data_IF_816193136939
#
_entry.id   IF_816193136939
#
_cell.length_a   1.000
_cell.length_b   1.000
_cell.length_c   1.000
_cell.angle_alpha   90.00
_cell.angle_beta   90.00
_cell.angle_gamma   90.00
#
_symmetry.space_group_name_H-M   'P 1'
#
loop_
_entity.id
_entity.type
_entity.pdbx_description
1 polymer ?
#
# COMPACT_ATOMS: atom_id res chain seq x y z
N UNK A 1 -12.02 12.99 -3.11
CA UNK A 1 -11.15 13.67 -3.65
C UNK A 1 -10.04 12.42 -3.73
N UNK A 2 -10.15 12.34 -2.37
CA UNK A 2 -8.63 11.27 -1.94
C UNK A 2 -8.76 9.91 -2.87
N UNK A 3 -9.62 8.77 -2.54
CA UNK A 3 -10.09 8.06 -3.72
C UNK A 3 -9.36 8.25 -5.11
N UNK A 4 -9.59 9.50 -5.83
CA UNK A 4 -9.73 9.37 -7.28
C UNK A 4 -8.09 9.97 -7.25
N UNK A 5 -7.89 10.08 -6.25
CA UNK A 5 -6.29 10.80 -6.81
C UNK A 5 -5.23 9.74 -6.49
N UNK A 6 -6.20 8.81 -5.37
CA UNK A 6 -4.93 7.48 -5.21
C UNK A 6 -4.74 6.64 -6.24
N UNK A 7 -6.19 6.10 -7.25
CA UNK A 7 -5.97 5.82 -8.33
C UNK A 7 -5.44 6.09 -9.64
N UNK A 8 -5.44 7.56 -9.36
CA UNK A 8 -4.17 8.80 -10.40
C UNK A 8 -3.46 8.04 -10.28
N UNK A 9 -2.80 7.96 -9.29
CA UNK A 9 -1.37 7.55 -8.67
C UNK A 9 -1.02 6.08 -9.27
N UNK A 10 -2.13 5.33 -8.70
CA UNK A 10 -1.68 3.75 -9.35
C UNK A 10 -1.70 3.67 -10.52
N UNK A 11 -2.19 4.57 -11.13
CA UNK A 11 -2.07 4.30 -12.50
C UNK A 11 -1.06 4.54 -13.09
N UNK A 12 -0.50 5.94 -12.90
CA UNK A 12 1.14 6.64 -12.90
C UNK A 12 2.09 5.61 -13.00
N UNK A 13 2.03 4.63 -11.65
CA UNK A 13 3.26 3.88 -11.54
C UNK A 13 3.14 2.60 -11.58
N UNK A 14 1.97 1.93 -12.38
CA UNK A 14 1.70 0.50 -12.65
C UNK A 14 2.87 0.32 -13.53
N UNK A 15 3.51 -0.81 -13.52
CA UNK A 15 4.60 -1.16 -13.93
C UNK A 15 4.18 -1.98 -15.39
N UNK A 16 3.16 -3.19 -15.23
CA UNK A 16 2.72 -3.88 -16.09
C UNK A 16 1.05 -4.09 -16.35
N UNK A 17 0.88 -4.66 -17.07
CA UNK A 17 -0.59 -4.48 -18.23
C UNK A 17 -1.30 -5.75 -16.98
N UNK A 18 -0.66 -6.18 -16.07
CA UNK A 18 -1.62 -6.81 -14.78
C UNK A 18 -2.17 -5.76 -13.70
N UNK A 19 -1.01 -5.33 -13.65
CA UNK A 19 -1.39 -3.65 -12.39
C UNK A 19 -2.33 -2.95 -12.87
N UNK A 20 -2.13 -2.52 -13.87
CA UNK A 20 -3.31 -1.58 -15.07
C UNK A 20 -4.71 -2.56 -14.68
N UNK A 21 -4.79 -3.63 -14.80
CA UNK A 21 -6.34 -4.16 -14.71
C UNK A 21 -6.54 -4.38 -14.12
N UNK A 22 -5.54 -4.79 -12.66
CA UNK A 22 -6.26 -4.99 -11.04
C UNK A 22 -6.87 -3.56 -10.64
N UNK A 23 -5.88 -2.30 -11.71
CA UNK A 23 -6.90 -0.68 -11.37
C UNK A 23 -8.21 -1.07 -11.84
N UNK A 24 -8.35 -1.14 -13.22
CA UNK A 24 -9.25 -1.19 -13.67
C UNK A 24 -10.48 -2.11 -12.78
N UNK A 25 -10.36 -3.51 -12.32
CA UNK A 25 -11.26 -4.07 -12.06
C UNK A 25 -11.59 -3.17 -10.49
N UNK A 26 -10.83 -2.42 -9.93
CA UNK A 26 -11.18 -1.69 -8.90
C UNK A 26 -12.14 -0.61 -9.09
N UNK A 27 -11.62 0.12 -10.04
CA UNK A 27 -12.56 0.98 -10.91
C UNK A 27 -14.06 0.78 -10.97
N UNK A 28 -13.86 -0.47 -11.91
CA UNK A 28 -15.33 -1.07 -12.43
C UNK A 28 -16.20 -1.19 -11.32
N UNK A 29 -15.91 -2.11 -10.06
CA UNK A 29 -16.29 -2.81 -9.20
C UNK A 29 -17.29 -1.24 -7.86
N UNK A 30 -16.34 -0.04 -8.31
CA UNK A 30 -16.62 0.70 -7.18
C UNK A 30 -17.99 1.55 -8.11
N UNK A 31 -19.12 1.91 -6.81
CA UNK A 31 -20.06 1.90 -7.33
C UNK A 31 -20.35 3.42 -8.16
N UNK A 32 -19.08 4.10 -7.58
CA UNK A 32 -19.10 6.22 -8.11
C UNK A 32 -19.04 6.04 -9.29
N UNK A 33 -18.18 4.88 -9.88
CA UNK A 33 -17.61 4.50 -11.70
C UNK A 33 -18.74 4.24 -12.75
N UNK A 34 -19.36 3.18 -11.79
CA UNK A 34 -20.70 2.13 -12.05
C UNK A 34 -21.46 2.87 -12.92
N UNK A 35 -21.92 3.96 -12.93
CA UNK A 35 -22.62 4.99 -13.49
C UNK A 35 -22.14 4.97 -15.07
N UNK A 36 -20.86 5.72 -14.79
CA UNK A 36 -20.12 6.29 -16.23
C UNK A 36 -19.57 5.22 -16.80
N UNK A 37 -19.31 4.08 -16.06
CA UNK A 37 -18.99 2.40 -16.94
C UNK A 37 -19.79 1.33 -18.13
N UNK A 38 -21.37 2.00 -17.64
CA UNK A 38 -22.64 1.25 -18.15
C UNK A 38 -23.16 1.93 -19.60
N UNK A 39 -22.33 2.91 -19.83
CA UNK A 39 -22.03 2.96 -21.41
C UNK A 39 -20.66 3.18 -22.27
N UNK A 40 -19.90 1.87 -21.79
CA UNK A 40 -18.37 2.31 -22.29
C UNK A 40 -18.72 0.07 -22.19
N UNK A 41 -18.82 -0.34 -23.53
CA UNK A 41 -19.14 -1.99 -24.42
C UNK A 41 -17.46 -2.14 -23.80
N UNK A 42 -17.06 -2.59 -22.84
CA UNK A 42 -16.06 -2.85 -22.31
C UNK A 42 -15.81 -4.09 -21.89
N UNK A 43 -15.70 -5.55 -22.30
CA UNK A 43 -15.28 -7.02 -22.12
C UNK A 43 -14.93 -7.33 -20.86
N UNK A 44 -15.26 -7.15 -19.92
CA UNK A 44 -15.47 -7.76 -18.12
C UNK A 44 -14.27 -9.59 -18.95
N UNK A 45 -13.25 -9.12 -19.13
CA UNK A 45 -12.13 -10.63 -18.79
C UNK A 45 -12.08 -10.67 -17.05
N UNK A 46 -13.03 -11.07 -16.41
CA UNK A 46 -12.45 -11.70 -15.00
C UNK A 46 -11.36 -12.49 -15.08
N UNK A 47 -9.61 -11.94 -15.02
CA UNK A 47 -8.27 -12.45 -14.62
C UNK A 47 -8.44 -12.27 -12.90
N UNK A 48 -9.06 -14.08 -12.65
CA UNK A 48 -8.90 -14.68 -11.39
C UNK A 48 -7.27 -14.49 -10.52
N UNK A 49 -6.54 -13.94 -11.34
CA UNK A 49 -5.10 -13.70 -10.91
C UNK A 49 -4.72 -12.39 -10.29
N UNK A 50 -5.09 -12.44 -9.31
CA UNK A 50 -4.07 -11.01 -8.29
C UNK A 50 -2.99 -11.62 -8.47
N UNK A 51 -2.25 -9.98 -8.58
CA UNK A 51 -0.81 -10.28 -8.42
C UNK A 51 -0.37 -10.19 -7.51
N UNK A 52 0.82 -10.53 -7.08
CA UNK A 52 1.17 -10.85 -5.46
C UNK A 52 1.48 -9.67 -5.36
N UNK A 53 1.95 -8.97 -3.79
CA UNK A 53 2.83 -7.74 -3.42
C UNK A 53 4.00 -8.04 -3.73
N UNK A 54 4.60 -6.51 -4.18
CA UNK A 54 6.00 -6.73 -3.84
C UNK A 54 6.78 -7.12 -3.34
N UNK A 55 7.92 -8.07 -3.18
CA UNK A 55 8.03 -8.41 -2.22
C UNK A 55 9.69 -7.69 -2.21
N UNK A 56 10.36 -7.66 -0.89
CA UNK A 56 11.69 -7.10 -0.80
C UNK A 56 12.30 -7.87 0.25
N UNK A 57 13.85 -8.31 0.38
CA UNK A 57 14.76 -9.02 1.02
C UNK A 57 15.53 -8.04 1.70
N UNK A 58 15.29 -7.35 3.03
CA UNK A 58 16.23 -6.53 3.29
C UNK A 58 17.03 -6.81 4.90
N UNK A 59 18.02 -6.88 4.67
CA UNK A 59 18.66 -7.18 5.59
C UNK A 59 18.73 -8.73 6.40
N UNK A 60 18.01 -9.14 5.58
CA UNK A 60 17.46 -10.95 6.07
C UNK A 60 15.70 -10.81 6.48
N UNK A 61 15.46 -9.74 6.78
CA UNK A 61 13.89 -9.73 6.73
C UNK A 61 13.16 -9.62 5.34
N UNK A 62 11.98 -10.14 5.62
CA UNK A 62 10.88 -10.16 4.29
C UNK A 62 10.23 -9.09 4.58
N UNK A 63 9.97 -7.96 3.56
CA UNK A 63 9.40 -6.57 3.59
C UNK A 63 8.21 -6.60 2.35
N UNK A 64 6.88 -6.44 2.43
CA UNK A 64 6.11 -6.68 1.28
C UNK A 64 5.45 -5.41 1.22
N UNK A 65 5.04 -4.84 -0.20
CA UNK A 65 4.93 -3.80 -0.83
C UNK A 65 3.66 -3.78 -1.58
N UNK A 66 2.44 -2.98 -0.99
CA UNK A 66 1.36 -3.34 -1.82
C UNK A 66 1.40 -2.57 -3.12
N UNK A 67 0.48 -3.13 -4.47
CA UNK A 67 0.57 -2.21 -5.15
C UNK A 67 -0.64 -1.09 -5.41
N UNK A 68 -1.64 -1.71 -4.99
CA UNK A 68 -2.60 -0.82 -5.56
C UNK A 68 -3.66 -0.95 -3.94
N UNK A 69 -4.91 -0.12 -3.81
CA UNK A 69 -5.52 -0.32 -3.08
C UNK A 69 -6.16 -1.80 -2.49
N UNK A 70 -6.35 -2.85 -3.50
CA UNK A 70 -7.35 -4.08 -3.27
C UNK A 70 -5.88 -4.06 -2.08
N UNK A 71 -4.98 -4.47 -2.88
CA UNK A 71 -3.79 -5.33 -2.24
C UNK A 71 -2.92 -4.69 -1.08
N UNK A 72 -3.11 -3.07 -1.05
CA UNK A 72 -3.04 -2.94 0.30
C UNK A 72 -3.79 -3.33 1.59
N UNK A 73 -5.52 -3.72 1.18
CA UNK A 73 -5.98 -4.15 2.05
C UNK A 73 -5.88 -5.32 2.44
N UNK A 74 -5.66 -6.43 1.26
CA UNK A 74 -5.31 -7.89 1.42
C UNK A 74 -4.16 -7.89 2.70
N UNK A 75 -3.14 -7.23 2.09
CA UNK A 75 -2.11 -7.03 2.56
C UNK A 75 -1.73 -7.01 4.21
N UNK A 76 -2.52 -5.59 4.60
CA UNK A 76 -2.84 -5.22 6.25
C UNK A 76 -3.92 -6.03 6.65
N UNK A 77 -4.92 -6.27 6.08
CA UNK A 77 -5.77 -7.38 6.75
C UNK A 77 -6.08 -9.31 6.86
N UNK A 78 -5.07 -9.55 5.41
CA UNK A 78 -4.85 -10.98 5.69
C UNK A 78 -3.77 -11.20 5.58
N UNK A 79 -2.81 -10.65 5.15
CA UNK A 79 -1.32 -11.53 4.74
C UNK A 79 -0.88 -11.19 6.21
N UNK A 80 -0.71 -9.92 6.95
CA UNK A 80 -0.03 -9.18 8.09
C UNK A 80 -0.41 -10.18 9.06
N UNK A 81 0.28 -10.67 9.83
CA UNK A 81 0.43 -10.42 11.30
C UNK A 81 -0.10 -9.83 12.28
N UNK A 82 -0.52 -9.85 13.45
CA UNK A 82 -0.66 -9.09 14.53
C UNK A 82 0.80 -8.39 15.42
N UNK A 83 1.89 -8.88 14.90
CA UNK A 83 3.01 -8.69 15.19
C UNK A 83 4.08 -8.42 13.85
N UNK A 84 3.33 -8.08 13.17
CA UNK A 84 4.87 -6.99 11.76
C UNK A 84 4.50 -6.02 12.17
N UNK A 85 5.22 -5.26 11.56
CA UNK A 85 5.13 -3.68 11.25
C UNK A 85 4.52 -3.39 10.19
N UNK A 86 3.45 -2.38 10.28
CA UNK A 86 3.03 -1.52 8.92
C UNK A 86 3.59 0.15 9.21
N UNK A 87 3.90 0.50 7.82
CA UNK A 87 4.43 1.78 7.27
C UNK A 87 3.83 2.09 6.57
N UNK A 88 3.43 3.92 6.59
CA UNK A 88 2.60 4.58 5.29
C UNK A 88 2.77 5.75 5.80
N UNK A 89 3.18 6.36 4.44
CA UNK A 89 3.39 7.70 4.44
C UNK A 89 2.15 8.78 5.45
N UNK A 90 2.67 9.60 5.67
CA UNK A 90 1.77 10.65 6.71
C UNK A 90 1.28 11.25 5.75
N UNK A 91 -0.68 11.12 6.33
CA UNK A 91 -1.35 12.55 5.20
C UNK A 91 -0.99 12.43 3.59
N UNK A 92 0.07 11.43 3.00
CA UNK A 92 0.03 10.86 1.62
C UNK A 92 -0.21 9.57 1.22
N UNK A 93 -0.66 9.84 -0.39
CA UNK A 93 -1.39 8.47 -0.85
C UNK A 93 0.11 7.33 -1.01
N UNK A 94 0.13 6.56 -0.73
CA UNK A 94 1.59 5.28 -0.43
C UNK A 94 0.63 4.01 -0.64
N UNK A 95 1.86 3.24 -0.91
CA UNK A 95 1.79 1.57 -0.78
C UNK A 95 1.73 1.78 1.09
N UNK A 96 0.92 0.38 1.39
CA UNK A 96 1.28 -0.44 2.79
C UNK A 96 2.51 -0.88 2.57
N UNK A 97 2.96 -1.10 3.59
CA UNK A 97 4.51 -1.50 3.65
C UNK A 97 4.19 -2.40 5.04
N UNK A 98 4.83 -4.02 4.66
CA UNK A 98 4.66 -4.40 5.99
C UNK A 98 5.77 -5.19 6.24
N UNK A 99 6.77 -4.62 7.15
CA UNK A 99 7.53 -5.77 7.68
C UNK A 99 7.62 -7.22 8.38
N UNK A 100 8.19 -8.50 7.99
CA UNK A 100 7.23 -9.67 8.29
C UNK A 100 7.98 -9.83 9.76
N UNK A 101 7.81 -10.62 10.20
CA UNK A 101 8.12 -11.22 11.58
C UNK A 101 9.45 -10.67 12.54
N UNK A 102 9.29 -9.19 12.94
CA UNK A 102 10.41 -8.33 12.90
C UNK A 102 11.11 -9.09 14.61
N UNK A 103 10.52 -9.61 14.80
CA UNK A 103 11.14 -10.21 16.48
C UNK A 103 10.68 -9.09 17.79
N UNK A 104 11.56 -9.69 18.88
CA UNK A 104 11.37 -8.27 19.57
C UNK A 104 12.53 -7.12 19.77
N UNK A 105 13.58 -7.50 19.32
CA UNK A 105 14.79 -6.67 19.33
C UNK A 105 14.96 -5.81 17.66
N UNK A 106 13.87 -5.51 17.12
CA UNK A 106 14.17 -5.05 15.77
C UNK A 106 15.31 -3.68 15.75
N UNK A 107 15.72 -3.73 14.90
CA UNK A 107 16.99 -2.12 14.73
C UNK A 107 16.39 -0.88 14.45
N UNK A 108 16.76 -0.27 14.71
CA UNK A 108 16.03 0.82 13.88
C UNK A 108 16.95 1.26 12.86
N UNK A 109 17.53 0.69 11.93
CA UNK A 109 18.10 0.74 10.83
C UNK A 109 16.80 0.36 9.96
N UNK A 110 17.03 -0.85 10.41
CA UNK A 110 15.63 -1.60 9.55
C UNK A 110 14.01 -1.00 9.06
N UNK A 111 13.84 -0.16 10.55
CA UNK A 111 12.87 0.48 10.65
C UNK A 111 12.58 1.71 9.60
N UNK A 112 14.13 2.20 9.43
CA UNK A 112 13.92 3.44 8.77
C UNK A 112 14.72 3.00 7.08
N UNK A 113 14.75 1.39 6.80
CA UNK A 113 15.58 1.03 5.24
C UNK A 113 13.66 0.93 5.45
N UNK A 114 12.79 0.13 5.52
CA UNK A 114 11.07 -0.03 5.72
C UNK A 114 10.99 1.37 5.24
N UNK A 115 10.53 2.66 6.32
CA UNK A 115 9.99 3.89 6.00
C UNK A 115 10.95 4.36 4.74
N UNK A 116 11.70 4.23 4.74
CA UNK A 116 11.91 5.11 2.69
C UNK A 116 11.66 4.53 2.04
N UNK A 117 11.20 2.73 1.85
CA UNK A 117 10.57 2.19 0.86
C UNK A 117 8.90 2.70 0.95
N UNK A 118 8.41 2.56 2.16
CA UNK A 118 7.22 3.18 2.31
C UNK A 118 7.08 4.50 1.22
N UNK A 119 8.07 5.45 2.13
CA UNK A 119 8.00 6.89 1.03
C UNK A 119 8.84 6.90 -0.21
N UNK A 120 9.16 6.15 -0.97
CA UNK A 120 9.58 5.54 -2.24
C UNK A 120 8.48 5.42 -2.72
N UNK A 121 7.46 4.66 -2.60
CA UNK A 121 6.18 4.12 -2.77
C UNK A 121 5.00 5.04 -2.47
N UNK A 122 5.30 5.79 -2.65
CA UNK A 122 4.25 6.97 -2.71
C UNK A 122 3.96 8.60 -3.53
N UNK A 123 3.13 9.10 -2.94
CA UNK A 123 3.62 10.62 -4.04
C UNK A 123 4.66 11.47 -3.34
N UNK A 124 5.16 10.86 -2.69
CA UNK A 124 6.69 11.75 -2.08
C UNK A 124 7.53 11.03 -2.51
N UNK A 125 7.83 10.22 -3.23
CA UNK A 125 8.62 9.59 -3.89
C UNK A 125 9.84 10.87 -4.61
N UNK A 126 10.00 11.85 -4.47
CA UNK A 126 10.90 12.68 -5.30
C UNK A 126 10.90 14.12 -4.06
N UNK A 127 10.29 13.53 -2.97
CA UNK A 127 10.80 14.41 -2.19
C UNK A 127 11.82 14.48 -1.01
N UNK A 128 11.86 15.29 0.17
CA UNK A 128 12.93 14.93 0.84
C UNK A 128 12.44 14.85 2.58
N UNK A 129 12.45 14.31 3.05
CA UNK A 129 12.22 14.19 4.74
C UNK A 129 10.57 14.21 4.89
N UNK A 130 10.69 13.06 4.16
CA UNK A 130 8.98 13.06 3.76
C UNK A 130 8.71 11.70 5.42
N UNK A 131 7.59 12.34 5.97
CA UNK A 131 7.02 11.30 7.42
C UNK A 131 6.34 10.21 7.02
N UNK A 132 6.52 9.22 7.74
CA UNK A 132 6.17 7.99 7.39
C UNK A 132 6.21 7.72 8.94
N UNK A 133 4.80 6.98 9.39
CA UNK A 133 3.74 6.44 9.90
C UNK A 133 4.48 5.12 10.76
N UNK A 134 4.35 4.55 11.37
CA UNK A 134 4.69 2.95 11.19
C UNK A 134 4.07 2.57 13.08
N UNK A 135 3.67 1.44 12.87
CA UNK A 135 3.31 0.80 14.33
C UNK A 135 3.05 -1.02 14.12
N UNK A 136 2.38 -1.43 15.36
CA UNK A 136 2.46 -3.07 15.05
C UNK A 136 1.12 -2.69 14.40
N UNK A 137 0.83 -4.09 12.94
CA UNK A 137 -0.22 -4.23 12.90
C UNK A 137 -1.52 -4.64 13.38
N UNK A 138 -1.76 -5.00 14.65
CA UNK A 138 -2.54 -5.10 15.65
C UNK A 138 -3.46 -4.18 15.95
N UNK A 139 -2.64 -2.78 15.79
CA UNK A 139 -3.10 -1.33 15.91
C UNK A 139 -3.81 -0.77 14.77
N UNK A 140 -3.66 -1.79 13.51
CA UNK A 140 -4.10 -0.74 12.09
C UNK A 140 -5.79 -1.93 12.13
N UNK A 141 -6.85 -0.68 11.80
CA UNK A 141 -7.90 -1.34 11.37
C UNK A 141 -8.47 -0.48 10.49
N UNK A 142 -9.58 -1.64 10.03
CA UNK A 142 -10.21 -1.19 8.70
C UNK A 142 -11.73 -0.57 8.98
N UNK A 143 -12.48 0.73 8.94
CA UNK A 143 -13.35 0.53 9.24
C UNK A 143 -14.09 0.18 8.20
N UNK A 144 -15.61 -0.64 8.79
CA UNK A 144 -16.46 -0.89 8.22
C UNK A 144 -16.96 -0.15 7.09
N UNK A 145 -17.24 -0.77 5.58
CA UNK A 145 -17.88 0.34 4.84
C UNK A 145 -16.70 1.61 3.93
N UNK A 146 -15.25 1.49 4.39
CA UNK A 146 -14.08 2.00 4.35
C UNK A 146 -14.04 1.44 2.71
N UNK A 147 -13.46 2.68 1.73
CA UNK A 147 -12.80 2.33 0.64
C UNK A 147 -11.25 1.46 0.77
N UNK A 148 -11.06 0.20 -0.32
CA UNK A 148 -9.85 -0.11 -0.50
C UNK A 148 -9.26 0.93 0.10
N UNK A 149 -7.62 0.33 0.78
CA UNK A 149 -6.66 0.78 0.92
C UNK A 149 -6.92 1.91 2.13
N UNK A 150 -8.27 2.40 2.97
CA UNK A 150 -7.80 2.73 3.70
C UNK A 150 -8.25 2.17 5.08
N UNK A 151 -7.49 2.59 5.72
CA UNK A 151 -7.27 2.02 7.49
C UNK A 151 -7.58 3.41 8.22
N UNK A 152 -7.92 2.97 9.82
CA UNK A 152 -7.23 3.21 10.99
C UNK A 152 -6.22 3.13 11.28
N UNK A 153 -4.97 3.90 12.68
CA UNK A 153 -4.37 3.02 13.36
C UNK A 153 -4.04 4.28 14.13
N UNK A 154 -3.65 3.49 15.36
CA UNK A 154 -3.11 4.31 16.74
C UNK A 154 -1.30 3.23 17.33
N UNK A 155 -1.10 4.35 17.90
CA UNK A 155 -0.07 3.46 18.83
C UNK A 155 1.29 4.00 17.96
N UNK A 156 1.21 5.03 16.75
CA UNK A 156 2.21 5.08 15.90
C UNK A 156 3.22 5.95 16.15
N UNK A 157 4.44 5.63 15.60
CA UNK A 157 5.61 6.53 16.00
C UNK A 157 5.70 6.92 14.42
N UNK A 158 6.51 8.63 13.69
CA UNK A 158 7.06 8.90 12.83
C UNK A 158 7.91 9.04 12.48
N UNK A 159 9.01 8.48 11.60
CA UNK A 159 9.97 8.83 10.82
C UNK A 159 10.12 9.57 10.02
N UNK A 160 11.32 10.65 9.76
CA UNK A 160 11.31 11.71 8.61
C UNK A 160 12.66 11.23 7.75
N UNK A 161 12.12 10.52 6.64
CA UNK A 161 12.78 9.74 5.73
C UNK A 161 12.80 10.95 4.53
N UNK A 162 14.40 10.31 3.50
CA UNK A 162 14.25 10.63 2.02
C UNK A 162 14.00 9.06 1.39
N UNK A 163 13.47 9.52 0.36
CA UNK A 163 12.97 7.96 -0.16
C UNK A 163 14.11 6.99 -1.16
N UNK A 164 14.22 5.73 -1.00
CA UNK A 164 14.81 4.98 -1.54
C UNK A 164 14.36 3.51 -2.15
N UNK A 165 14.54 3.32 -2.83
CA UNK A 165 14.38 1.93 -3.55
C UNK A 165 15.66 1.06 -2.97
N UNK A 166 15.53 -0.76 -2.53
CA UNK A 166 15.71 -1.61 -2.41
C UNK A 166 15.92 -2.46 -3.63
N UNK A 167 17.30 -2.95 -3.92
CA UNK A 167 17.27 -4.07 -4.98
C UNK A 167 16.81 -5.81 -4.34
#
# INVERSE_FOLDING_TARGET
MQYIESIIYELEYAKDIQEVNEIYNEITENPIFKDFLQNSKVSNKKDSNSSTPREFHIDGYTVLVGKNNKQNDYLTTKIASKNDIWFHTKDIHGSHVILKNPGPNISNEILIKCAKLAAYYSKARLSNNVPVDYCLVKYVKKPNGSKPGMVIYTNNKTLNVTPCEFN
#
